data_IF_799167400455
#
_entry.id   IF_799167400455
#
_cell.length_a   1.000
_cell.length_b   1.000
_cell.length_c   1.000
_cell.angle_alpha   90.00
_cell.angle_beta   90.00
_cell.angle_gamma   90.00
#
_symmetry.space_group_name_H-M   'P 1'
#
loop_
_entity.id
_entity.type
_entity.pdbx_description
1 polymer ?
#
# COMPACT_ATOMS: atom_id res chain seq x y z
N UNK A 1 -6.75 -22.09 -8.36
CA UNK A 1 -6.71 -20.77 -8.34
C UNK A 1 -6.96 -20.10 -7.46
N UNK A 2 -6.60 -18.56 -7.74
CA UNK A 2 -6.99 -18.09 -6.53
C UNK A 2 -8.37 -17.02 -6.69
N UNK A 3 -8.98 -16.18 -5.69
CA UNK A 3 -10.48 -15.56 -5.78
C UNK A 3 -9.47 -14.41 -5.28
N UNK A 4 -9.86 -12.96 -6.16
CA UNK A 4 -9.73 -11.43 -5.44
C UNK A 4 -11.02 -11.73 -4.63
N UNK A 5 -9.89 -10.89 -3.34
CA UNK A 5 -10.74 -10.84 -1.90
C UNK A 5 -11.09 -9.89 -1.92
N UNK A 6 -12.11 -9.16 -2.88
CA UNK A 6 -12.72 -8.38 -3.15
C UNK A 6 -14.60 -8.35 -3.79
N UNK A 7 -13.67 -8.71 -5.17
CA UNK A 7 -15.17 -9.03 -6.17
C UNK A 7 -15.17 -10.37 -5.66
N UNK A 8 -14.09 -11.54 -5.18
CA UNK A 8 -14.82 -13.13 -5.61
C UNK A 8 -14.38 -13.57 -7.05
N UNK A 9 -14.07 -12.69 -7.66
CA UNK A 9 -13.66 -12.86 -9.23
C UNK A 9 -12.46 -14.04 -9.09
N UNK A 10 -12.05 -15.08 -10.27
CA UNK A 10 -10.90 -15.46 -9.96
C UNK A 10 -10.01 -15.21 -10.69
N UNK A 11 -8.59 -15.26 -10.13
CA UNK A 11 -7.65 -14.39 -10.30
C UNK A 11 -6.51 -15.65 -10.29
N UNK A 12 -5.61 -15.36 -11.42
CA UNK A 12 -3.85 -16.00 -11.37
C UNK A 12 -3.31 -14.96 -11.03
N UNK A 13 -2.18 -15.87 -10.25
CA UNK A 13 -0.80 -15.12 -9.76
C UNK A 13 0.34 -15.09 -10.81
N UNK A 14 0.33 -14.09 -11.82
CA UNK A 14 1.39 -14.28 -12.80
C UNK A 14 3.25 -13.43 -12.11
N UNK A 15 4.12 -13.92 -12.38
CA UNK A 15 5.62 -13.22 -12.06
C UNK A 15 5.85 -12.27 -13.11
N UNK A 16 5.32 -10.85 -13.37
CA UNK A 16 5.78 -10.15 -14.00
C UNK A 16 7.04 -9.46 -13.93
N UNK A 17 8.47 -9.84 -13.61
CA UNK A 17 9.47 -8.78 -13.03
C UNK A 17 9.45 -9.08 -11.85
N UNK A 18 9.80 -8.39 -10.74
CA UNK A 18 10.62 -8.47 -9.76
C UNK A 18 9.25 -8.39 -8.47
N UNK A 19 7.57 -8.78 -8.85
CA UNK A 19 6.66 -8.55 -7.94
C UNK A 19 5.53 -9.75 -9.09
N UNK A 20 4.87 -10.22 -8.31
CA UNK A 20 3.62 -10.93 -8.72
C UNK A 20 2.42 -10.18 -8.67
N UNK A 21 1.54 -9.65 -10.13
CA UNK A 21 0.81 -9.31 -10.32
C UNK A 21 -1.07 -10.26 -10.57
N UNK A 22 -1.85 -9.93 -10.25
CA UNK A 22 -2.81 -10.33 -10.53
C UNK A 22 -3.37 -10.41 -11.91
N UNK A 23 -3.85 -11.28 -12.55
CA UNK A 23 -4.43 -11.07 -13.89
C UNK A 23 -5.67 -12.12 -14.00
N UNK A 24 -6.66 -11.36 -15.07
CA UNK A 24 -7.98 -11.68 -15.11
C UNK A 24 -8.05 -13.17 -16.21
N UNK A 25 -8.29 -14.11 -16.14
CA UNK A 25 -8.41 -15.41 -17.58
C UNK A 25 -8.23 -14.38 -18.74
N UNK A 26 -8.56 -13.48 -19.29
CA UNK A 26 -8.46 -12.65 -20.41
C UNK A 26 -7.17 -12.30 -20.70
N UNK A 27 -6.16 -12.59 -19.45
CA UNK A 27 -5.26 -12.08 -19.48
C UNK A 27 -4.71 -10.16 -19.27
N UNK A 28 -5.50 -10.15 -18.77
CA UNK A 28 -5.48 -8.37 -18.50
C UNK A 28 -4.96 -8.12 -16.96
N UNK A 29 -4.55 -7.45 -16.92
CA UNK A 29 -4.34 -7.01 -14.93
C UNK A 29 -5.96 -7.00 -14.07
N UNK A 30 -6.11 -7.71 -13.38
CA UNK A 30 -7.00 -7.55 -11.98
C UNK A 30 -7.19 -6.64 -11.16
N UNK A 31 -7.91 -5.41 -11.35
CA UNK A 31 -8.38 -4.01 -11.24
C UNK A 31 -9.68 -3.92 -10.79
N UNK A 32 -10.16 -4.40 -10.03
CA UNK A 32 -11.57 -4.14 -9.33
C UNK A 32 -11.74 -3.44 -8.68
N UNK A 33 -13.48 -2.32 -8.70
CA UNK A 33 -14.00 -0.72 -8.07
C UNK A 33 -13.93 -1.33 -6.76
N UNK A 34 -14.31 -2.54 -5.73
CA UNK A 34 -14.27 -3.13 -5.01
C UNK A 34 -13.02 -3.22 -3.65
N UNK A 35 -11.90 -3.23 -4.36
CA UNK A 35 -10.87 -3.05 -3.93
C UNK A 35 -10.27 -1.41 -3.80
N UNK A 36 -10.73 -0.96 -4.63
CA UNK A 36 -10.26 0.37 -5.18
C UNK A 36 -11.12 1.56 -4.14
N UNK A 37 -12.26 1.17 -4.12
CA UNK A 37 -13.38 1.34 -2.95
C UNK A 37 -12.94 1.89 -1.40
N UNK A 38 -12.17 -0.07 -1.19
CA UNK A 38 -11.78 -0.15 0.18
C UNK A 38 -10.65 0.85 0.51
N UNK A 39 -9.38 1.05 -1.03
CA UNK A 39 -8.38 1.70 -0.58
C UNK A 39 -8.55 2.93 -0.23
N UNK A 40 -9.83 3.54 -0.44
CA UNK A 40 -10.34 4.99 -0.70
C UNK A 40 -10.12 5.52 1.24
N UNK A 41 -10.99 4.21 1.48
CA UNK A 41 -11.12 4.13 3.29
C UNK A 41 -10.08 3.81 4.16
N UNK A 42 -8.84 3.80 3.26
CA UNK A 42 -7.68 3.98 4.01
C UNK A 42 -7.11 5.24 4.12
N UNK A 43 -7.42 5.51 6.26
CA UNK A 43 -7.22 7.41 6.64
C UNK A 43 -5.64 7.72 5.50
N UNK A 44 -5.78 8.53 4.57
CA UNK A 44 -5.22 9.15 4.14
C UNK A 44 -4.06 10.18 5.01
N UNK A 45 -3.28 9.81 5.72
CA UNK A 45 -2.53 10.93 6.56
C UNK A 45 -1.72 11.47 5.22
N UNK A 46 -2.12 12.87 4.92
CA UNK A 46 -1.99 13.67 4.34
C UNK A 46 -0.08 14.70 5.11
N UNK A 47 1.03 14.74 4.59
CA UNK A 47 2.24 15.09 4.85
C UNK A 47 1.67 16.57 6.30
N UNK A 48 0.93 17.03 5.81
CA UNK A 48 0.13 18.20 6.23
C UNK A 48 -0.18 18.73 7.35
N UNK A 49 -0.90 16.73 7.86
CA UNK A 49 -1.53 16.81 9.32
C UNK A 49 -0.49 16.50 10.47
N UNK A 50 0.59 16.56 10.16
CA UNK A 50 1.52 16.06 11.15
C UNK A 50 2.12 17.72 11.57
N UNK A 51 1.17 17.83 12.53
CA UNK A 51 2.04 19.75 13.40
C UNK A 51 3.71 19.59 13.17
N UNK A 52 4.02 20.52 12.61
CA UNK A 52 5.43 20.76 12.55
C UNK A 52 6.02 20.27 13.69
N UNK A 53 6.11 21.12 15.20
CA UNK A 53 6.94 20.59 16.26
C UNK A 53 6.79 19.16 16.45
N UNK A 54 5.42 18.16 16.04
CA UNK A 54 5.81 16.60 16.38
C UNK A 54 7.05 16.30 15.07
N UNK A 55 7.01 16.97 14.04
CA UNK A 55 8.06 16.34 13.29
C UNK A 55 9.42 17.24 13.56
N UNK A 56 9.57 17.96 14.64
CA UNK A 56 10.81 18.03 14.93
C UNK A 56 11.42 17.75 16.24
N UNK A 57 10.18 16.97 16.83
CA UNK A 57 10.15 15.80 18.03
C UNK A 57 11.10 14.62 17.48
N UNK A 58 10.16 14.03 16.76
CA UNK A 58 10.72 12.65 15.63
C UNK A 58 12.25 12.95 15.46
N UNK A 59 12.87 13.85 14.25
CA UNK A 59 13.97 14.38 14.06
C UNK A 59 15.16 14.47 15.20
N UNK A 60 14.72 15.30 16.45
CA UNK A 60 15.46 15.06 17.35
C UNK A 60 15.87 13.62 18.02
N UNK A 61 14.85 12.92 18.38
CA UNK A 61 14.94 11.62 19.08
C UNK A 61 15.61 10.77 17.96
N UNK A 62 15.34 10.74 16.25
CA UNK A 62 16.38 10.11 15.23
C UNK A 62 17.71 10.08 15.44
N UNK A 63 18.19 11.68 15.50
CA UNK A 63 19.69 12.23 15.51
C UNK A 63 20.49 11.41 17.08
N UNK A 64 19.44 11.76 17.98
CA UNK A 64 20.00 11.22 19.02
C UNK A 64 20.08 9.79 19.41
N UNK A 65 19.38 9.36 19.02
CA UNK A 65 19.58 7.58 18.37
C UNK A 65 20.41 7.58 18.03
N UNK A 66 21.02 8.10 16.39
CA UNK A 66 22.32 7.92 15.92
C UNK A 66 23.55 8.19 16.38
N UNK A 67 23.30 9.06 16.82
CA UNK A 67 25.06 9.56 17.88
C UNK A 67 25.10 9.17 19.10
N UNK A 68 24.49 8.01 19.22
CA UNK A 68 24.72 7.08 20.34
C UNK A 68 25.30 5.51 20.35
N UNK A 69 25.72 5.93 18.50
CA UNK A 69 26.58 4.75 17.78
C UNK A 69 27.95 5.17 17.66
#
# INVERSE_FOLDING_TARGET
MARCKFCNNEITWMKEGGRNKPINGDGGIHSCDEMKNSMKSIKSLEKTEIDADILKQYEMAINQKVQKK
#
